data_IF_828435022386
#
_entry.id   IF_828435022386
#
_cell.length_a   1.000
_cell.length_b   1.000
_cell.length_c   1.000
_cell.angle_alpha   90.00
_cell.angle_beta   90.00
_cell.angle_gamma   90.00
#
_symmetry.space_group_name_H-M   'P 1'
#
loop_
_entity.id
_entity.type
_entity.pdbx_description
1 polymer ?
#
# COMPACT_ATOMS: atom_id res chain seq x y z
N UNK A 1 -1.90 -4.39 -8.36
CA UNK A 1 -1.69 -2.88 -8.19
C UNK A 1 -0.39 -2.28 -8.40
N UNK A 2 -0.05 -2.25 -9.88
CA UNK A 2 1.25 -2.13 -10.16
C UNK A 2 2.01 -0.67 -10.11
N UNK A 3 1.05 0.46 -9.78
CA UNK A 3 1.03 1.91 -9.17
C UNK A 3 1.76 1.60 -7.90
N UNK A 4 0.92 1.28 -7.30
CA UNK A 4 1.31 1.12 -5.50
C UNK A 4 2.31 -0.01 -5.22
N UNK A 5 2.97 -0.76 -6.23
CA UNK A 5 3.98 -1.85 -6.02
C UNK A 5 5.38 -0.44 -6.34
N UNK A 6 4.94 0.25 -7.69
CA UNK A 6 6.26 1.11 -8.17
C UNK A 6 6.54 2.37 -7.06
N UNK A 7 5.40 2.71 -6.29
CA UNK A 7 6.00 3.90 -5.28
C UNK A 7 6.37 3.64 -3.76
N UNK A 8 5.98 2.49 -3.33
CA UNK A 8 5.98 1.83 -2.42
C UNK A 8 7.93 1.29 -2.56
N UNK A 9 8.23 0.43 -4.13
CA UNK A 9 9.50 0.19 -4.45
C UNK A 9 10.62 1.42 -4.05
N UNK A 10 10.13 2.54 -4.60
CA UNK A 10 10.72 3.60 -4.60
C UNK A 10 11.31 3.84 -3.61
N UNK A 11 9.98 4.43 -2.40
CA UNK A 11 10.73 4.57 -1.03
C UNK A 11 11.23 3.42 -0.29
N UNK A 12 11.11 2.31 -0.25
CA UNK A 12 12.21 1.35 -0.05
C UNK A 12 13.40 1.46 -0.38
N UNK A 13 13.80 1.64 -1.91
CA UNK A 13 15.23 2.21 -1.95
C UNK A 13 15.91 3.35 -1.80
N UNK A 14 15.43 4.33 -1.30
CA UNK A 14 15.82 5.84 -0.58
C UNK A 14 16.07 5.62 0.85
N UNK A 15 14.98 4.41 1.40
CA UNK A 15 15.16 4.45 2.73
C UNK A 15 16.42 2.86 3.27
N UNK A 16 16.40 2.05 2.39
CA UNK A 16 17.45 1.30 1.99
C UNK A 16 18.83 1.58 1.70
N UNK A 17 18.91 2.66 1.07
CA UNK A 17 20.35 3.30 0.58
C UNK A 17 20.93 2.69 -0.52
N UNK A 18 19.94 2.24 -1.51
CA UNK A 18 19.83 1.49 -2.61
C UNK A 18 20.44 3.15 -3.89
N UNK A 19 19.91 3.91 -3.44
CA UNK A 19 19.85 5.15 -4.35
C UNK A 19 19.75 6.46 -3.28
N UNK A 20 20.42 7.49 -4.06
CA UNK A 20 20.44 8.67 -2.97
C UNK A 20 19.45 9.00 -2.12
N UNK A 21 19.32 9.52 -0.79
CA UNK A 21 17.73 9.87 0.00
C UNK A 21 17.75 11.01 -0.66
N UNK A 22 16.55 11.76 -1.18
CA UNK A 22 16.17 12.95 -1.56
C UNK A 22 14.61 13.40 -0.57
N UNK A 23 14.62 14.52 0.05
CA UNK A 23 12.85 14.65 0.30
C UNK A 23 11.91 14.54 -0.90
N UNK A 24 12.53 15.44 -1.75
CA UNK A 24 11.58 15.41 -3.13
C UNK A 24 11.13 14.11 -3.62
N UNK A 25 12.10 13.00 -3.75
CA UNK A 25 11.66 11.52 -3.95
C UNK A 25 10.82 10.44 -3.31
N UNK A 26 11.42 11.03 -1.90
CA UNK A 26 10.16 11.06 -0.68
C UNK A 26 8.76 11.34 -0.94
N UNK A 27 8.94 12.52 -0.61
CA UNK A 27 7.59 13.18 -0.72
C UNK A 27 6.58 12.81 -2.10
N UNK A 28 6.97 12.69 -3.26
CA UNK A 28 6.91 12.55 -4.33
C UNK A 28 5.97 11.06 -4.41
N UNK A 29 6.58 10.30 -4.06
CA UNK A 29 6.26 8.84 -4.08
C UNK A 29 5.48 8.31 -3.06
N UNK A 30 5.64 9.13 -1.90
CA UNK A 30 4.49 8.80 -0.42
C UNK A 30 3.01 9.63 -0.86
N UNK A 31 3.46 10.70 -1.90
CA UNK A 31 2.08 11.50 -2.05
C UNK A 31 0.97 10.05 -3.16
N UNK A 32 1.61 9.85 -4.22
CA UNK A 32 1.30 9.23 -4.93
C UNK A 32 0.76 7.76 -3.88
N UNK A 33 1.30 7.12 -3.05
CA UNK A 33 0.63 5.75 -2.85
C UNK A 33 -0.24 6.53 -1.67
N UNK A 34 -0.34 6.97 -0.78
CA UNK A 34 -1.00 7.92 -0.26
C UNK A 34 -2.68 8.42 -1.30
N UNK A 35 -2.53 8.73 -2.23
CA UNK A 35 -3.54 8.73 -3.28
C UNK A 35 -4.38 7.55 -3.70
N UNK A 36 -3.48 6.52 -4.04
CA UNK A 36 -3.53 5.50 -4.67
C UNK A 36 -4.23 4.37 -3.36
N UNK A 37 -4.12 4.25 -2.25
CA UNK A 37 -4.88 3.64 -1.11
C UNK A 37 -6.07 4.06 -0.79
N UNK A 38 -6.32 5.11 -1.36
CA UNK A 38 -7.61 5.74 -0.77
C UNK A 38 -8.57 5.16 -2.36
N UNK A 39 -8.02 5.21 -3.26
CA UNK A 39 -9.11 4.46 -4.20
C UNK A 39 -8.86 2.72 -4.39
N UNK A 40 -7.94 2.18 -3.33
CA UNK A 40 -7.10 0.95 -3.26
C UNK A 40 -8.85 -0.32 -3.52
N UNK A 41 -9.66 0.07 -2.93
CA UNK A 41 -11.27 -1.07 -2.38
C UNK A 41 -12.29 -0.56 -3.49
N UNK A 42 -12.20 0.56 -4.72
CA UNK A 42 -13.36 0.92 -5.05
C UNK A 42 -13.55 -0.04 -6.22
N UNK A 43 -12.68 -0.79 -6.82
CA UNK A 43 -12.95 -1.94 -8.08
C UNK A 43 -13.48 -2.85 -7.48
N UNK A 44 -13.53 -2.81 -5.91
CA UNK A 44 -14.07 -4.87 -5.39
C UNK A 44 -16.00 -4.39 -5.17
N UNK A 45 -16.42 -4.13 -6.35
CA UNK A 45 -18.02 -4.19 -6.24
C UNK A 45 -18.39 -5.57 -6.39
N UNK A 46 -20.04 -5.50 -6.10
CA UNK A 46 -20.48 -7.37 -6.21
C UNK A 46 -20.15 -7.72 -7.21
N UNK A 47 -19.87 -9.25 -6.86
CA UNK A 47 -19.80 -9.87 -8.70
C UNK A 47 -18.29 -9.85 -9.24
N UNK A 48 -17.43 -9.14 -8.91
CA UNK A 48 -15.97 -8.83 -9.22
C UNK A 48 -14.71 -9.61 -9.00
N UNK A 49 -15.31 -10.79 -8.46
CA UNK A 49 -14.60 -11.89 -8.53
C UNK A 49 -14.50 -12.93 -9.28
N UNK A 50 -15.38 -12.91 -10.72
CA UNK A 50 -15.61 -13.57 -11.78
C UNK A 50 -14.79 -12.68 -12.95
N UNK A 51 -14.42 -13.70 -14.02
CA UNK A 51 -13.71 -13.39 -15.23
C UNK A 51 -12.27 -13.08 -14.72
N UNK A 52 -11.27 -12.19 -15.41
CA UNK A 52 -9.67 -11.99 -15.43
C UNK A 52 -9.68 -11.35 -13.59
N UNK A 53 -9.38 -12.15 -12.63
CA UNK A 53 -9.20 -11.26 -11.89
C UNK A 53 -8.22 -12.11 -10.51
N UNK A 54 -7.46 -11.77 -10.17
CA UNK A 54 -6.44 -12.37 -8.92
C UNK A 54 -7.42 -12.28 -7.64
N UNK A 55 -8.76 -11.67 -7.53
CA UNK A 55 -9.09 -12.00 -6.15
C UNK A 55 -10.16 -12.77 -5.89
N UNK A 56 -10.15 -13.30 -4.63
CA UNK A 56 -10.65 -14.81 -4.12
C UNK A 56 -12.14 -13.90 -3.92
N UNK A 57 -13.09 -14.83 -3.91
CA UNK A 57 -14.52 -14.77 -3.41
C UNK A 57 -14.44 -14.50 -1.98
N UNK A 58 -13.39 -14.78 -0.89
CA UNK A 58 -13.20 -14.11 0.47
C UNK A 58 -13.15 -13.21 0.28
N UNK A 59 -12.82 -12.01 -0.46
CA UNK A 59 -13.35 -10.35 -0.44
C UNK A 59 -14.47 -10.27 0.02
N UNK A 60 -15.67 -11.01 -0.57
CA UNK A 60 -17.05 -10.57 0.08
C UNK A 60 -17.11 -11.28 1.16
N UNK A 61 -16.84 -12.45 0.62
CA UNK A 61 -17.65 -13.52 2.45
C UNK A 61 -17.10 -13.06 3.70
N UNK A 62 -15.87 -12.08 3.58
CA UNK A 62 -14.79 -12.06 4.93
C UNK A 62 -14.77 -10.48 4.46
N UNK A 63 -15.76 -9.97 4.13
CA UNK A 63 -15.96 -8.08 3.39
C UNK A 63 -15.12 -7.36 4.77
N UNK A 64 -15.90 -7.67 6.23
CA UNK A 64 -15.41 -6.99 7.43
C UNK A 64 -13.66 -7.08 7.40
N UNK A 65 -12.93 -8.45 7.07
CA UNK A 65 -11.67 -8.07 7.44
C UNK A 65 -10.60 -7.43 6.12
N UNK A 66 -11.35 -7.75 5.10
CA UNK A 66 -10.89 -6.89 4.22
C UNK A 66 -11.26 -5.43 3.91
N UNK A 67 -12.05 -5.01 4.64
CA UNK A 67 -12.12 -3.88 4.66
C UNK A 67 -11.01 -2.86 5.90
N UNK A 68 -10.77 -4.06 6.98
CA UNK A 68 -10.27 -3.28 8.18
C UNK A 68 -8.52 -3.39 7.46
N UNK A 69 -7.93 -3.94 6.80
CA UNK A 69 -6.86 -4.18 6.17
C UNK A 69 -6.63 -3.03 4.96
N UNK A 70 -7.47 -2.79 4.15
CA UNK A 70 -7.83 -1.64 2.96
C UNK A 70 -7.45 -0.23 4.37
N UNK A 71 -8.36 -0.53 5.03
CA UNK A 71 -8.41 1.47 6.04
C UNK A 71 -6.87 1.29 6.57
N UNK A 72 -6.27 -0.05 7.20
CA UNK A 72 -4.91 0.11 7.79
C UNK A 72 -4.00 0.60 6.54
N UNK A 73 -3.97 -0.04 5.57
CA UNK A 73 -3.30 0.58 4.29
C UNK A 73 -3.23 1.73 4.03
N UNK A 74 -4.54 2.61 4.25
CA UNK A 74 -5.15 3.52 4.03
C UNK A 74 -4.12 4.63 5.07
N UNK A 75 -4.48 4.13 6.34
CA UNK A 75 -4.21 4.96 7.65
C UNK A 75 -2.23 4.85 7.45
N UNK A 76 -1.68 3.69 7.18
CA UNK A 76 -0.26 4.07 7.08
C UNK A 76 0.01 4.31 6.01
N UNK A 77 -0.27 4.94 4.86
CA UNK A 77 0.00 5.19 3.76
C UNK A 77 -0.32 6.79 3.84
N UNK A 78 -1.25 7.38 4.58
CA UNK A 78 -1.36 8.97 5.64
C UNK A 78 -0.17 9.08 6.13
N UNK A 79 0.32 8.25 7.26
CA UNK A 79 1.25 8.42 7.73
C UNK A 79 2.62 8.48 6.98
N UNK A 80 2.96 7.51 6.41
CA UNK A 80 4.43 7.70 5.49
C UNK A 80 4.31 8.89 5.09
N UNK A 81 3.31 9.60 4.18
CA UNK A 81 3.20 10.44 3.17
C UNK A 81 3.79 12.14 4.39
N UNK A 82 3.72 12.00 5.97
CA UNK A 82 3.65 12.73 6.93
C UNK A 82 5.59 12.85 7.20
N UNK A 83 6.08 11.70 7.12
CA UNK A 83 7.07 11.29 7.89
C UNK A 83 8.10 12.10 6.14
N UNK A 84 7.83 11.54 5.04
CA UNK A 84 8.29 11.94 4.11
C UNK A 84 8.32 14.03 4.02
N UNK A 85 7.15 14.23 4.18
CA UNK A 85 6.99 15.42 4.49
C UNK A 85 8.23 16.41 5.13
N UNK A 86 8.74 15.64 5.78
CA UNK A 86 9.86 15.99 6.97
C UNK A 86 11.39 15.35 6.52
N UNK A 87 11.27 14.66 5.67
CA UNK A 87 12.08 13.76 5.51
C UNK A 87 13.14 12.59 6.44
N UNK A 88 12.04 12.24 7.07
CA UNK A 88 12.62 11.14 8.66
C UNK A 88 12.33 9.49 7.63
N UNK A 89 14.09 9.56 7.14
CA UNK A 89 14.05 8.53 6.27
C UNK A 89 13.45 7.20 7.62
N UNK A 90 13.90 7.18 8.77
CA UNK A 90 13.84 6.47 9.60
C UNK A 90 12.02 6.20 9.86
N UNK A 91 11.64 7.05 10.13
CA UNK A 91 10.29 6.72 9.97
C UNK A 91 9.90 6.13 8.65
N UNK A 92 9.40 7.01 7.76
CA UNK A 92 9.58 6.15 6.26
C UNK A 92 9.89 4.41 6.54
N UNK A 93 10.77 4.31 7.10
CA UNK A 93 11.27 2.59 6.60
C UNK A 93 10.59 1.91 7.58
N UNK A 94 9.84 2.31 8.54
CA UNK A 94 9.14 1.57 9.89
C UNK A 94 8.01 1.50 9.49
N UNK A 95 7.45 2.54 8.39
CA UNK A 95 6.00 2.40 7.67
C UNK A 95 6.17 1.52 6.90
N UNK A 96 6.95 1.78 6.15
CA UNK A 96 7.20 0.71 4.83
C UNK A 96 6.73 -0.62 5.51
N UNK A 97 8.18 -1.07 6.21
CA UNK A 97 7.61 -2.42 7.05
C UNK A 97 6.74 -3.04 7.35
N UNK A 98 5.84 -1.54 7.84
CA UNK A 98 3.69 -2.31 8.80
C UNK A 98 3.44 -2.56 7.55
N UNK A 99 3.58 -1.80 6.43
CA UNK A 99 2.80 -1.44 4.89
C UNK A 99 2.96 -2.94 4.55
N UNK A 100 4.95 -3.32 4.11
CA UNK A 100 4.77 -4.54 3.45
C UNK A 100 3.79 -6.12 4.41
N UNK A 101 3.61 -5.88 6.02
CA UNK A 101 2.86 -6.57 6.98
C UNK A 101 1.68 -6.52 6.09
N UNK A 102 1.28 -5.26 6.27
CA UNK A 102 -0.43 -5.12 5.73
C UNK A 102 -0.40 -6.01 4.25
N UNK A 103 0.17 -5.16 2.92
CA UNK A 103 0.37 -6.21 1.93
C UNK A 103 0.68 -7.75 1.99
N UNK A 104 1.11 -8.16 2.53
CA UNK A 104 1.32 -9.76 2.69
C UNK A 104 -0.04 -10.19 3.18
N UNK A 105 -0.35 -9.61 4.62
CA UNK A 105 -2.16 -10.59 4.83
C UNK A 105 -3.27 -10.27 4.56
N UNK A 106 -2.89 -9.37 3.49
CA UNK A 106 -4.18 -9.07 2.69
C UNK A 106 -3.95 -9.58 1.05
N UNK A 107 -3.07 -10.12 0.64
CA UNK A 107 -2.36 -10.54 -0.46
C UNK A 107 -2.80 -12.34 0.41
N UNK A 108 -2.28 -12.85 1.14
CA UNK A 108 -2.62 -14.35 2.00
C UNK A 108 -4.07 -14.86 2.02
N UNK A 109 -4.69 -13.92 2.11
CA UNK A 109 -6.19 -14.16 2.13
C UNK A 109 -7.24 -13.72 1.14
N UNK A 110 -6.68 -12.76 0.64
CA UNK A 110 -7.73 -12.21 -0.36
C UNK A 110 -7.06 -12.47 -1.97
N UNK A 111 -6.35 -12.54 -2.24
CA UNK A 111 -5.42 -12.97 -3.74
C UNK A 111 -4.61 -14.45 -3.96
N UNK A 112 -5.20 -15.13 -5.17
CA UNK A 112 -4.48 -15.95 -5.92
C UNK A 112 -3.23 -15.37 -5.98
N UNK A 113 -2.89 -16.32 -5.96
CA UNK A 113 -1.28 -16.51 -6.41
C UNK A 113 -0.47 -16.11 -7.35
#
# INVERSE_FOLDING_TARGET
MVMVKWHFDRLSELTKGKVPFTREEAERNAAWLDALSKNAAEGFVPGSHEGDTRALAAVWSDRSKFRNLVERFQSDASKLRESARIGDAAAIKSQLDNMAHTCKSCHDDFKKS
#
